data_IF_474608457552
#
_entry.id   IF_474608457552
#
_cell.length_a   1.000
_cell.length_b   1.000
_cell.length_c   1.000
_cell.angle_alpha   90.00
_cell.angle_beta   90.00
_cell.angle_gamma   90.00
#
_symmetry.space_group_name_H-M   'P 1'
#
loop_
_entity.id
_entity.type
_entity.pdbx_description
1 polymer ?
#
# COMPACT_ATOMS: atom_id res chain seq x y z
N UNK A 1 -2.45 -43.45 -20.28
CA UNK A 1 -2.98 -43.70 -19.23
C UNK A 1 -2.20 -43.44 -17.52
N UNK A 2 -0.83 -43.48 -17.54
CA UNK A 2 0.01 -43.41 -17.03
C UNK A 2 0.14 -41.64 -16.42
N UNK A 3 0.73 -41.07 -17.34
CA UNK A 3 1.41 -39.78 -17.23
C UNK A 3 -0.04 -38.59 -16.60
N UNK A 4 -1.00 -38.76 -16.92
CA UNK A 4 -2.18 -37.64 -16.49
C UNK A 4 -1.83 -38.27 -14.81
N UNK A 5 -1.53 -39.50 -14.70
CA UNK A 5 -2.26 -39.79 -13.36
C UNK A 5 -1.04 -39.52 -12.58
N UNK A 6 0.28 -39.65 -12.74
CA UNK A 6 1.50 -39.19 -12.12
C UNK A 6 1.20 -37.81 -12.01
N UNK A 7 0.60 -36.49 -13.19
CA UNK A 7 0.79 -35.55 -12.51
C UNK A 7 -0.39 -34.72 -11.98
N UNK A 8 -1.32 -35.20 -11.49
CA UNK A 8 -2.57 -35.16 -10.23
C UNK A 8 -2.07 -35.71 -9.30
N UNK A 9 -1.16 -36.76 -9.17
CA UNK A 9 -0.51 -37.22 -8.08
C UNK A 9 0.68 -35.94 -7.24
N UNK A 10 1.00 -35.00 -8.10
CA UNK A 10 1.98 -34.78 -8.11
C UNK A 10 1.56 -33.25 -7.31
N UNK A 11 -0.02 -32.25 -8.44
CA UNK A 11 -0.41 -31.66 -7.42
C UNK A 11 -1.11 -31.92 -6.46
N UNK A 12 -1.49 -33.26 -5.84
CA UNK A 12 -1.83 -33.45 -4.28
C UNK A 12 -1.01 -33.51 -3.64
N UNK A 13 0.74 -34.04 -4.15
CA UNK A 13 1.57 -33.93 -3.20
C UNK A 13 1.77 -32.29 -3.08
N UNK A 14 1.39 -31.26 -3.87
CA UNK A 14 2.19 -29.85 -4.07
C UNK A 14 1.37 -29.44 -3.31
N UNK A 15 -0.28 -29.12 -3.15
CA UNK A 15 -1.15 -28.94 -2.31
C UNK A 15 -1.06 -29.38 -0.52
N UNK A 16 -0.68 -30.49 -0.79
CA UNK A 16 -0.70 -31.40 0.79
C UNK A 16 0.22 -30.62 1.96
N UNK A 17 1.47 -30.60 0.84
CA UNK A 17 2.79 -29.33 1.23
C UNK A 17 2.86 -28.46 1.79
N UNK A 18 1.73 -27.68 1.20
CA UNK A 18 1.24 -25.95 1.12
C UNK A 18 0.10 -26.11 2.29
N UNK A 19 -0.56 -27.09 2.08
CA UNK A 19 -1.48 -27.17 3.79
C UNK A 19 -0.65 -27.41 4.91
N UNK A 20 0.39 -28.10 4.93
CA UNK A 20 1.35 -28.83 5.87
C UNK A 20 1.58 -27.78 6.98
N UNK A 21 1.71 -26.90 5.80
CA UNK A 21 2.99 -25.19 6.00
C UNK A 21 2.05 -24.49 6.59
N UNK A 22 0.43 -24.32 6.59
CA UNK A 22 -0.75 -23.37 7.05
C UNK A 22 -0.25 -23.57 8.65
N UNK A 23 -0.22 -23.21 9.60
CA UNK A 23 -0.59 -23.31 11.36
C UNK A 23 -1.36 -22.45 11.50
N UNK A 24 -2.14 -21.02 11.18
CA UNK A 24 -2.73 -20.74 11.52
C UNK A 24 -3.32 -19.30 10.61
N UNK A 25 -4.19 -19.36 9.97
CA UNK A 25 -4.30 -18.65 9.01
C UNK A 25 -5.68 -17.60 9.47
N UNK A 26 -5.93 -16.47 8.80
CA UNK A 26 -6.87 -15.32 8.84
C UNK A 26 -8.32 -15.37 8.10
N UNK A 27 -7.87 -16.70 7.01
CA UNK A 27 -8.96 -17.22 6.30
C UNK A 27 -9.36 -18.40 6.51
N UNK A 28 -9.81 -19.00 7.56
CA UNK A 28 -9.81 -20.82 7.65
C UNK A 28 -10.88 -21.11 7.15
N UNK A 29 -12.06 -20.55 6.67
CA UNK A 29 -13.18 -21.00 5.44
C UNK A 29 -12.51 -21.60 3.99
N UNK A 30 -11.34 -20.76 3.77
CA UNK A 30 -10.73 -21.10 2.50
C UNK A 30 -9.88 -21.96 2.16
N UNK A 31 -8.81 -22.31 3.74
CA UNK A 31 -8.16 -23.02 3.68
C UNK A 31 -8.86 -24.38 3.66
N UNK A 32 -9.93 -24.73 4.63
CA UNK A 32 -11.02 -25.67 4.56
C UNK A 32 -11.75 -26.27 3.48
N UNK A 33 -11.56 -25.23 2.49
CA UNK A 33 -12.09 -25.85 1.01
C UNK A 33 -11.47 -26.27 0.31
N UNK A 34 -10.20 -26.02 0.06
CA UNK A 34 -9.06 -26.18 -0.10
C UNK A 34 -8.70 -27.88 0.20
N UNK A 35 -8.95 -28.14 1.39
CA UNK A 35 -8.53 -29.14 1.93
C UNK A 35 -9.66 -30.33 1.50
N UNK A 36 -10.98 -29.73 1.23
CA UNK A 36 -11.80 -30.19 0.99
C UNK A 36 -11.86 -31.12 -0.78
N UNK A 37 -11.47 -29.90 -1.74
CA UNK A 37 -10.96 -30.31 -2.68
C UNK A 37 -10.07 -30.92 -3.37
N UNK A 38 -8.87 -31.07 -2.29
CA UNK A 38 -7.78 -32.14 -2.47
C UNK A 38 -8.61 -33.50 -1.86
N UNK A 39 -9.24 -33.90 -1.14
CA UNK A 39 -9.93 -35.20 -0.68
C UNK A 39 -10.58 -35.32 -1.82
N UNK A 40 -11.82 -34.24 -2.36
CA UNK A 40 -12.06 -34.78 -3.70
C UNK A 40 -11.41 -35.48 -4.66
N UNK A 41 -10.45 -34.30 -4.85
CA UNK A 41 -9.41 -34.99 -5.89
C UNK A 41 -8.76 -36.60 -5.57
N UNK A 42 -8.07 -37.06 -4.34
CA UNK A 42 -8.21 -38.12 -4.07
C UNK A 42 -8.73 -39.03 -4.08
N UNK A 43 -10.34 -39.09 -4.09
CA UNK A 43 -11.35 -39.53 -4.16
C UNK A 43 -11.68 -40.51 -5.47
N UNK A 44 -11.57 -39.37 -6.65
CA UNK A 44 -12.07 -39.73 -8.04
C UNK A 44 -10.75 -39.77 -8.70
N UNK A 45 -9.86 -39.97 -8.49
CA UNK A 45 -8.06 -40.30 -8.98
C UNK A 45 -8.20 -41.84 -8.33
N UNK A 46 -9.08 -42.50 -7.11
CA UNK A 46 -8.89 -44.06 -6.69
C UNK A 46 -10.04 -44.28 -7.54
N UNK A 47 -11.29 -43.28 -7.81
CA UNK A 47 -12.01 -44.41 -8.92
C UNK A 47 -11.98 -44.31 -10.59
N UNK A 48 -10.68 -43.88 -10.69
CA UNK A 48 -9.88 -43.35 -12.11
C UNK A 48 -10.65 -42.80 -12.85
N UNK A 49 -11.13 -41.82 -12.11
CA UNK A 49 -12.08 -40.31 -12.92
C UNK A 49 -11.03 -39.38 -12.99
N UNK A 50 -10.05 -39.65 -13.93
CA UNK A 50 -8.57 -38.55 -14.13
C UNK A 50 -9.49 -36.90 -14.59
N UNK A 51 -10.26 -36.86 -14.98
CA UNK A 51 -10.77 -35.66 -15.40
C UNK A 51 -11.26 -34.41 -14.55
N UNK A 52 -12.44 -35.00 -13.34
CA UNK A 52 -12.61 -34.60 -12.12
C UNK A 52 -11.82 -34.53 -11.17
N UNK A 53 -10.32 -35.36 -10.79
CA UNK A 53 -9.60 -35.70 -10.31
C UNK A 53 -8.59 -34.34 -10.08
N UNK A 54 -8.40 -34.06 -11.56
CA UNK A 54 -7.75 -32.93 -12.45
C UNK A 54 -8.13 -31.82 -12.04
N UNK A 55 -9.42 -31.67 -12.17
CA UNK A 55 -10.22 -30.32 -12.38
C UNK A 55 -10.48 -29.91 -10.10
N UNK A 56 -10.77 -31.00 -9.71
CA UNK A 56 -11.10 -30.78 -7.96
C UNK A 56 -9.55 -30.11 -7.65
N UNK A 57 -8.07 -31.22 -7.80
CA UNK A 57 -6.62 -30.74 -7.47
C UNK A 57 -6.29 -28.69 -7.77
N UNK A 58 -6.86 -28.60 -9.13
CA UNK A 58 -6.43 -27.40 -9.62
C UNK A 58 -7.08 -26.42 -9.13
N UNK A 59 -8.37 -26.81 -8.26
CA UNK A 59 -9.32 -25.51 -7.71
C UNK A 59 -8.64 -25.41 -6.76
N UNK A 60 -8.63 -26.52 -5.41
CA UNK A 60 -7.56 -26.34 -4.74
C UNK A 60 -6.15 -25.73 -4.28
N UNK A 61 -4.97 -26.08 -5.64
CA UNK A 61 -4.14 -25.06 -6.15
C UNK A 61 -4.32 -23.61 -6.10
N UNK A 62 -5.76 -22.82 -6.63
CA UNK A 62 -6.06 -21.51 -7.09
C UNK A 62 -6.76 -21.18 -5.55
N UNK A 63 -6.99 -22.24 -4.66
CA UNK A 63 -7.42 -21.64 -3.47
C UNK A 63 -6.27 -20.75 -2.42
N UNK A 64 -5.68 -21.86 -2.45
CA UNK A 64 -4.12 -21.45 -1.69
C UNK A 64 -3.41 -20.65 -2.34
N UNK A 65 -3.00 -20.48 -3.63
CA UNK A 65 -3.18 -19.02 -4.36
C UNK A 65 -3.43 -17.53 -3.84
N UNK A 66 -5.22 -17.72 -3.69
CA UNK A 66 -6.08 -17.00 -3.39
C UNK A 66 -5.57 -16.66 -1.66
N UNK A 67 -5.45 -17.60 -0.99
CA UNK A 67 -5.14 -17.45 0.51
C UNK A 67 -3.97 -16.82 0.57
N UNK A 68 -2.83 -16.99 -0.23
CA UNK A 68 -1.32 -16.50 -0.35
C UNK A 68 -1.26 -15.11 -0.37
N UNK A 69 -2.08 -14.68 -1.47
CA UNK A 69 -2.36 -13.25 -1.81
C UNK A 69 -3.14 -12.74 -0.76
N UNK A 70 -3.98 -13.13 0.29
CA UNK A 70 -5.17 -12.53 1.16
C UNK A 70 -4.32 -12.22 2.49
N UNK A 71 -2.79 -13.43 2.90
CA UNK A 71 -2.56 -13.16 3.77
C UNK A 71 -1.09 -12.27 3.63
N UNK A 72 -0.57 -12.37 2.29
CA UNK A 72 0.45 -11.71 1.97
C UNK A 72 0.18 -10.06 2.31
N UNK A 73 1.13 -9.84 3.71
CA UNK A 73 0.69 -8.59 4.42
C UNK A 73 1.02 -7.68 3.20
N UNK A 74 0.95 -6.52 2.48
CA UNK A 74 1.76 -5.48 1.82
C UNK A 74 1.97 -4.36 2.47
N UNK A 75 3.24 -4.19 2.22
CA UNK A 75 4.46 -3.56 2.92
C UNK A 75 3.61 -2.20 3.20
N UNK A 76 3.35 -1.93 4.24
CA UNK A 76 3.27 -0.63 5.18
C UNK A 76 4.20 0.99 4.78
N UNK A 77 3.28 1.62 3.83
CA UNK A 77 4.13 2.78 3.14
C UNK A 77 3.33 4.24 3.92
N UNK A 78 4.18 4.62 4.68
CA UNK A 78 4.29 6.03 5.26
C UNK A 78 4.92 7.58 4.15
N UNK A 79 3.65 8.00 4.30
CA UNK A 79 3.73 9.40 3.58
C UNK A 79 3.37 10.65 4.22
N UNK A 80 4.51 11.44 4.55
CA UNK A 80 3.84 12.99 5.37
C UNK A 80 3.81 14.48 4.16
N UNK A 81 2.90 15.28 4.36
CA UNK A 81 3.15 16.15 3.49
C UNK A 81 1.57 17.20 4.05
N UNK A 82 1.78 18.34 3.46
CA UNK A 82 0.77 19.17 3.70
C UNK A 82 -0.43 19.01 2.61
N UNK A 83 -0.84 18.79 1.53
CA UNK A 83 -1.41 18.85 0.53
C UNK A 83 -2.55 19.34 0.33
N UNK A 84 -2.10 20.85 0.75
CA UNK A 84 -2.77 21.57 0.36
C UNK A 84 -3.06 22.10 -1.19
N UNK A 85 -4.84 22.36 -1.38
CA UNK A 85 -5.19 22.68 -2.91
C UNK A 85 -4.93 21.02 -3.47
N UNK A 86 -5.83 20.41 -3.30
CA UNK A 86 -5.48 18.77 -4.15
C UNK A 86 -5.14 19.32 -5.69
N UNK A 87 -4.59 18.52 -6.13
CA UNK A 87 -4.13 18.74 -7.46
C UNK A 87 -3.39 17.02 -8.20
N UNK A 88 -3.55 17.17 -9.50
CA UNK A 88 -2.41 15.45 -10.08
C UNK A 88 -1.38 15.21 -9.34
N UNK A 89 -0.37 16.44 -9.42
CA UNK A 89 0.93 15.85 -8.86
C UNK A 89 0.44 15.40 -7.22
N UNK A 90 -0.40 15.47 -6.56
CA UNK A 90 -0.60 14.76 -5.32
C UNK A 90 -1.20 13.04 -5.79
N UNK A 91 -2.12 13.48 -6.53
CA UNK A 91 -2.74 11.81 -6.94
C UNK A 91 -1.40 10.82 -7.61
N UNK A 92 -0.85 11.74 -8.36
CA UNK A 92 0.50 10.64 -8.51
C UNK A 92 1.23 10.67 -7.84
N UNK A 93 1.43 11.20 -7.11
CA UNK A 93 2.61 10.94 -5.91
C UNK A 93 2.31 9.78 -5.01
N UNK A 94 1.07 9.96 -4.55
CA UNK A 94 0.35 8.62 -3.53
C UNK A 94 0.21 7.68 -4.66
N UNK A 95 -0.29 7.80 -5.64
CA UNK A 95 -0.28 6.68 -6.80
C UNK A 95 0.91 5.92 -6.89
N UNK A 96 2.25 6.15 -6.63
CA UNK A 96 3.35 6.07 -6.34
C UNK A 96 3.61 5.30 -5.51
N UNK A 97 3.18 5.80 -4.23
CA UNK A 97 3.40 5.48 -3.47
C UNK A 97 2.86 3.88 -2.60
N UNK A 98 1.17 3.74 -3.35
CA UNK A 98 0.70 2.68 -3.68
C UNK A 98 1.33 1.67 -4.31
N UNK A 99 2.01 2.13 -5.17
CA UNK A 99 2.36 0.88 -6.36
C UNK A 99 3.61 0.17 -4.89
N UNK A 100 4.26 0.85 -4.05
CA UNK A 100 5.20 -0.08 -2.78
C UNK A 100 4.33 -0.41 -1.80
N UNK A 101 2.88 -0.83 -1.83
CA UNK A 101 2.10 -1.04 -1.00
C UNK A 101 0.96 -0.50 -0.46
N UNK A 102 0.76 -0.16 1.00
CA UNK A 102 -0.92 0.26 2.00
C UNK A 102 -0.15 1.23 2.36
N UNK A 103 -0.45 2.83 1.70
CA UNK A 103 -0.28 4.48 1.81
C UNK A 103 -1.03 4.66 2.61
N UNK A 104 -0.10 4.96 4.32
CA UNK A 104 -0.73 5.62 5.51
C UNK A 104 0.03 6.94 5.50
N UNK A 105 -1.19 8.23 5.57
CA UNK A 105 -0.97 9.76 4.96
C UNK A 105 -0.90 10.56 6.41
N UNK A 106 0.16 10.94 6.88
CA UNK A 106 0.30 11.87 8.12
C UNK A 106 0.07 13.18 7.41
N UNK A 107 -1.05 13.59 7.13
CA UNK A 107 -1.14 15.36 7.22
C UNK A 107 -0.84 16.27 8.20
N UNK A 108 0.26 17.36 7.25
CA UNK A 108 1.03 18.21 8.38
C UNK A 108 -0.20 19.15 9.04
N UNK A 109 -0.11 19.14 10.36
CA UNK A 109 -0.18 20.21 10.98
C UNK A 109 -0.53 21.66 10.62
N UNK A 110 -1.81 22.53 10.59
CA UNK A 110 -1.37 23.56 9.97
C UNK A 110 -0.41 24.97 10.45
N UNK A 111 0.39 24.74 11.82
CA UNK A 111 0.94 25.63 12.14
C UNK A 111 2.33 24.89 11.83
N UNK A 112 2.71 23.63 11.18
CA UNK A 112 3.60 22.49 10.93
C UNK A 112 4.20 23.07 9.51
N UNK A 113 2.67 23.27 8.95
CA UNK A 113 2.62 23.78 7.40
C UNK A 113 3.39 24.92 6.92
N UNK A 114 2.53 26.07 8.28
CA UNK A 114 2.85 27.02 7.97
C UNK A 114 4.21 27.89 8.19
N UNK A 115 5.20 27.16 9.61
CA UNK A 115 6.52 26.92 9.58
C UNK A 115 7.68 27.17 8.30
N UNK A 116 6.49 25.78 8.03
CA UNK A 116 8.02 24.84 6.54
C UNK A 116 7.26 25.77 5.35
N UNK A 117 6.11 26.22 4.71
CA UNK A 117 6.23 26.90 3.21
C UNK A 117 5.94 28.74 3.78
N UNK A 118 6.33 28.80 5.16
CA UNK A 118 6.41 30.84 5.20
C UNK A 118 4.87 31.10 5.52
N UNK A 119 3.46 30.50 4.91
CA UNK A 119 2.58 30.94 4.21
C UNK A 119 1.36 29.79 5.21
N UNK A 120 0.64 30.36 5.61
CA UNK A 120 -0.47 29.65 5.97
C UNK A 120 -0.75 28.58 4.85
N UNK A 121 -1.19 27.22 4.98
CA UNK A 121 -2.14 26.60 4.05
C UNK A 121 -3.36 27.74 3.63
N UNK A 122 -4.35 27.18 2.46
CA UNK A 122 -5.59 28.06 1.96
C UNK A 122 -6.67 26.86 2.32
N UNK A 123 -6.46 25.55 2.99
CA UNK A 123 -7.12 25.02 3.44
C UNK A 123 -6.51 23.95 4.75
N UNK A 124 -7.61 24.49 5.64
CA UNK A 124 -7.30 23.74 7.08
C UNK A 124 -7.00 22.57 7.10
N UNK A 125 -6.40 22.03 8.31
CA UNK A 125 -5.76 20.46 8.61
C UNK A 125 -6.90 19.40 8.20
N UNK A 126 -8.08 20.01 9.01
CA UNK A 126 -9.34 19.29 8.31
C UNK A 126 -9.86 18.60 7.21
N UNK A 127 -10.36 20.22 6.87
CA UNK A 127 -10.16 20.12 5.11
C UNK A 127 -9.52 19.24 4.51
N UNK A 128 -8.04 19.16 4.72
CA UNK A 128 -6.90 18.68 3.73
C UNK A 128 -7.14 16.72 4.31
N UNK A 129 -7.17 17.09 5.60
CA UNK A 129 -7.27 15.71 6.12
C UNK A 129 -8.75 14.86 5.44
N UNK A 130 -9.89 15.36 5.21
CA UNK A 130 -11.19 14.53 4.06
C UNK A 130 -10.75 14.71 3.09
N UNK A 131 -10.14 15.44 2.29
CA UNK A 131 -9.60 15.22 1.34
C UNK A 131 -8.91 14.07 1.07
N UNK A 132 -7.65 14.30 1.63
CA UNK A 132 -7.07 13.31 1.21
C UNK A 132 -7.33 11.60 1.55
N UNK A 133 -8.30 11.50 2.96
CA UNK A 133 -8.83 10.12 3.17
C UNK A 133 -9.53 9.81 2.13
N UNK A 134 -10.02 10.48 1.06
CA UNK A 134 -11.19 10.29 0.55
C UNK A 134 -10.54 9.47 -1.38
N UNK A 135 -8.99 9.50 -1.04
CA UNK A 135 -8.38 8.84 -2.35
C UNK A 135 -8.15 7.79 -2.23
N UNK A 136 -8.50 6.91 -3.84
CA UNK A 136 -8.47 5.58 -3.42
C UNK A 136 -7.28 5.07 -3.65
N UNK A 137 -6.09 5.80 -3.37
CA UNK A 137 -4.49 5.17 -3.06
C UNK A 137 -4.17 5.05 -1.94
N UNK A 138 -4.96 5.91 -1.04
CA UNK A 138 -4.77 5.72 1.10
C UNK A 138 -5.19 4.81 1.55
N UNK A 139 -4.78 4.19 2.40
CA UNK A 139 -4.86 2.68 2.63
C UNK A 139 -5.89 3.74 4.27
N UNK A 140 -4.77 4.66 4.47
CA UNK A 140 -5.39 6.00 5.64
C UNK A 140 -4.52 6.98 5.90
N UNK A 141 -5.39 8.04 6.17
CA UNK A 141 -5.22 9.68 6.49
C UNK A 141 -5.52 9.90 7.70
N UNK A 142 -4.48 10.58 8.90
CA UNK A 142 -4.53 10.82 9.97
C UNK A 142 -3.48 12.44 10.17
N UNK A 143 -3.69 13.17 11.31
CA UNK A 143 -2.95 14.55 11.32
C UNK A 143 -1.87 13.82 12.10
N UNK A 144 -0.58 14.74 11.38
CA UNK A 144 0.63 14.16 12.20
C UNK A 144 0.69 14.82 13.29
N UNK A 145 1.92 14.50 14.11
CA UNK A 145 2.16 14.81 15.25
C UNK A 145 2.57 16.76 15.16
N UNK A 146 2.06 17.47 16.15
CA UNK A 146 2.27 18.39 16.06
C UNK A 146 4.08 19.31 16.80
N UNK A 147 4.35 18.31 17.45
CA UNK A 147 6.03 18.80 17.41
C UNK A 147 6.90 17.81 17.11
N UNK A 148 6.91 16.32 16.64
CA UNK A 148 7.70 15.02 16.41
C UNK A 148 7.08 14.25 15.15
N UNK A 149 7.68 14.94 14.31
CA UNK A 149 6.98 14.17 12.85
C UNK A 149 7.80 12.10 13.18
N UNK A 150 8.44 11.93 14.02
CA UNK A 150 9.23 10.61 14.19
C UNK A 150 7.55 10.03 14.92
N UNK A 151 7.05 10.81 15.93
CA UNK A 151 6.06 10.24 16.66
C UNK A 151 4.38 9.28 15.34
N UNK A 152 4.27 10.05 14.11
CA UNK A 152 3.71 9.86 13.16
C UNK A 152 4.32 8.20 12.41
N UNK A 153 5.32 7.96 12.29
CA UNK A 153 6.30 7.39 11.67
C UNK A 153 6.36 6.03 12.73
N UNK A 154 6.00 6.20 13.96
CA UNK A 154 6.22 5.38 15.31
C UNK A 154 4.96 4.69 15.35
N UNK A 155 3.60 5.30 15.28
CA UNK A 155 2.07 5.00 15.25
C UNK A 155 2.25 4.19 13.93
N UNK A 156 2.59 3.95 12.34
CA UNK A 156 1.93 3.44 11.94
C UNK A 156 3.23 2.01 11.49
N UNK A 157 4.44 2.35 12.09
CA UNK A 157 5.90 1.26 11.90
C UNK A 157 5.82 0.45 10.94
N UNK A 158 5.94 1.63 9.34
CA UNK A 158 5.66 1.39 8.18
C UNK A 158 7.13 0.69 7.71
N UNK A 159 7.27 -0.53 6.78
CA UNK A 159 8.56 -0.99 6.31
C UNK A 159 8.79 -0.40 5.21
N UNK A 160 8.22 0.83 4.59
CA UNK A 160 8.84 1.99 3.83
C UNK A 160 8.11 3.46 3.97
N UNK A 161 8.94 4.92 4.16
CA UNK A 161 8.83 5.70 4.05
C UNK A 161 9.18 6.19 2.76
N UNK A 162 8.31 6.93 2.10
CA UNK A 162 8.25 7.58 0.98
C UNK A 162 8.39 9.16 0.81
N UNK A 163 9.27 9.50 0.19
CA UNK A 163 9.37 11.10 0.35
C UNK A 163 9.33 11.95 -1.33
N UNK A 164 8.59 13.30 -1.30
CA UNK A 164 8.52 13.47 -1.96
C UNK A 164 9.86 14.72 -2.71
N UNK A 165 10.44 15.11 -3.62
CA UNK A 165 11.44 15.86 -4.12
C UNK A 165 11.87 17.25 -3.23
N UNK A 166 11.01 17.70 -2.86
CA UNK A 166 11.27 18.64 -2.44
C UNK A 166 11.75 18.85 -0.62
N UNK A 167 11.58 17.68 -0.26
CA UNK A 167 11.63 17.83 1.31
C UNK A 167 13.29 17.43 1.82
N UNK A 168 13.28 18.31 2.21
CA UNK A 168 15.03 19.02 2.55
C UNK A 168 15.20 17.63 4.05
N UNK A 169 14.77 16.49 4.19
CA UNK A 169 15.39 15.16 5.02
C UNK A 169 16.39 14.78 4.79
N UNK A 170 17.20 14.62 5.42
CA UNK A 170 18.33 13.79 5.45
C UNK A 170 17.93 12.10 5.83
N UNK A 171 18.06 11.18 4.56
CA UNK A 171 17.43 9.83 5.00
C UNK A 171 18.80 9.09 5.55
N UNK A 172 19.98 9.22 5.67
CA UNK A 172 20.83 8.45 6.58
C UNK A 172 20.16 9.10 7.73
N UNK A 173 20.30 10.21 8.25
CA UNK A 173 19.85 10.36 9.60
C UNK A 173 18.57 10.16 10.16
N UNK A 174 17.43 9.85 9.06
CA UNK A 174 16.23 9.36 9.66
C UNK A 174 15.93 8.11 9.79
N UNK A 175 16.85 7.30 8.80
CA UNK A 175 16.98 6.38 8.99
C UNK A 175 17.76 5.48 10.39
N UNK A 176 18.93 6.32 10.69
CA UNK A 176 19.65 6.25 11.93
C UNK A 176 18.26 5.99 13.15
N UNK A 177 17.86 7.39 12.92
CA UNK A 177 16.83 8.06 14.34
C UNK A 177 15.14 6.94 14.30
N UNK A 178 15.10 6.31 13.23
CA UNK A 178 14.10 5.70 13.46
C UNK A 178 14.38 4.31 13.62
N UNK A 179 16.02 3.19 13.22
CA UNK A 179 16.45 2.48 13.97
C UNK A 179 16.61 2.23 15.11
N UNK A 180 17.00 3.68 16.16
CA UNK A 180 17.37 3.99 17.39
C UNK A 180 16.00 3.77 18.03
N UNK A 181 14.37 4.06 17.45
CA UNK A 181 13.30 3.72 17.71
C UNK A 181 12.80 2.52 17.38
N UNK A 182 13.59 1.42 16.74
CA UNK A 182 13.24 -0.28 16.96
C UNK A 182 12.62 -0.57 15.26
N UNK A 183 12.81 0.84 14.50
CA UNK A 183 11.46 1.03 13.29
C UNK A 183 12.66 0.93 12.14
N UNK A 184 12.54 -0.80 11.80
CA UNK A 184 13.35 -0.69 10.01
C UNK A 184 12.83 -0.65 8.97
N UNK A 185 13.15 0.42 8.42
CA UNK A 185 12.70 1.01 7.24
C UNK A 185 13.48 1.40 6.33
N UNK A 186 12.61 1.28 4.90
CA UNK A 186 13.75 1.80 3.55
C UNK A 186 12.79 3.12 3.47
N UNK A 187 14.05 4.19 3.04
CA UNK A 187 13.40 5.42 2.53
C UNK A 187 13.75 5.35 0.82
N UNK A 188 12.62 5.89 0.53
CA UNK A 188 12.11 6.27 -1.14
C UNK A 188 12.38 7.80 -1.02
N UNK A 189 12.91 7.67 -2.02
CA UNK A 189 12.46 9.12 -2.44
C UNK A 189 12.47 9.48 -4.10
N UNK A 190 11.36 10.01 -4.28
CA UNK A 190 10.78 10.71 -5.81
C UNK A 190 12.16 11.48 -6.14
N UNK A 191 12.50 10.98 -7.64
CA UNK A 191 13.92 11.86 -8.31
C UNK A 191 13.57 13.25 -8.41
N UNK A 192 12.42 13.19 -9.02
CA UNK A 192 12.14 14.42 -9.54
C UNK A 192 10.44 14.94 -9.51
N UNK A 193 10.09 16.56 -9.09
CA UNK A 193 9.15 17.47 -8.88
C UNK A 193 7.66 16.44 -10.46
N UNK A 194 6.65 15.97 -9.92
CA UNK A 194 5.59 15.40 -11.06
C UNK A 194 4.98 17.09 -11.72
N UNK A 195 5.27 17.00 -12.88
CA UNK A 195 5.14 18.28 -13.33
C UNK A 195 4.56 18.21 -14.95
N UNK A 196 3.46 17.10 -15.09
CA UNK A 196 3.40 16.44 -16.16
C UNK A 196 1.96 17.26 -16.52
N UNK A 197 1.11 18.46 -15.67
CA UNK A 197 0.68 19.10 -16.01
C UNK A 197 0.78 20.52 -15.68
N UNK A 198 0.14 21.73 -16.37
CA UNK A 198 0.21 22.60 -15.74
C UNK A 198 0.21 23.60 -14.57
N UNK A 199 -1.51 22.51 -14.07
CA UNK A 199 -1.55 22.82 -12.27
C UNK A 199 -1.04 21.77 -11.61
N UNK A 200 0.43 21.56 -11.79
CA UNK A 200 1.26 20.24 -11.14
C UNK A 200 1.60 20.88 -9.57
N UNK A 201 0.87 21.66 -9.01
CA UNK A 201 1.41 22.11 -7.69
C UNK A 201 0.45 23.05 -7.33
N UNK A 202 0.59 23.64 -5.97
CA UNK A 202 -0.44 24.46 -5.07
C UNK A 202 -0.07 25.99 -5.67
N UNK A 203 0.97 26.42 -5.69
CA UNK A 203 1.16 27.29 -6.15
C UNK A 203 1.42 27.94 -7.77
N UNK A 204 1.41 26.86 -8.99
CA UNK A 204 0.80 27.05 -9.87
C UNK A 204 -0.45 27.05 -10.01
N UNK A 205 -0.92 26.55 -9.27
CA UNK A 205 -2.93 26.41 -8.97
C UNK A 205 -3.33 28.24 -8.27
N UNK A 206 -2.41 28.90 -7.69
CA UNK A 206 -2.62 30.11 -6.78
C UNK A 206 -2.26 30.84 -8.01
N UNK A 207 -1.46 31.01 -8.54
CA UNK A 207 -0.95 31.88 -9.34
C UNK A 207 -1.44 31.96 -10.81
N UNK A 208 -2.08 30.89 -11.34
CA UNK A 208 -3.26 30.99 -12.45
C UNK A 208 -4.36 31.71 -11.97
N UNK A 209 -4.60 31.54 -10.47
CA UNK A 209 -6.23 32.19 -10.23
C UNK A 209 -6.18 33.52 -9.76
N UNK A 210 -4.70 34.14 -9.46
CA UNK A 210 -4.42 35.53 -9.34
C UNK A 210 -4.53 36.34 -10.23
N UNK A 211 -3.74 35.52 -11.83
CA UNK A 211 -3.46 36.08 -13.28
C UNK A 211 -4.97 36.44 -13.58
N UNK A 212 -5.73 35.29 -13.29
CA UNK A 212 -6.90 35.42 -13.99
C UNK A 212 -8.14 36.38 -13.73
N UNK A 213 -7.91 36.32 -12.07
CA UNK A 213 -9.39 36.85 -11.24
C UNK A 213 -8.50 38.30 -10.49
N UNK A 214 -7.35 38.56 -10.16
CA UNK A 214 -7.06 39.93 -9.47
C UNK A 214 -5.82 40.89 -10.39
N UNK A 215 -5.47 40.49 -11.43
CA UNK A 215 -4.87 41.12 -12.59
C UNK A 215 -5.71 41.85 -13.49
N UNK A 216 -6.98 41.81 -13.43
CA UNK A 216 -7.79 42.84 -14.50
C UNK A 216 -8.20 44.00 -13.78
N UNK A 217 -8.09 44.74 -12.35
CA UNK A 217 -8.38 45.85 -11.92
C UNK A 217 -7.17 47.18 -12.64
#
# INVERSE_FOLDING_TARGET
>A
MSELRDRILRYIDGVERTLNQISESKHPKIVQLAIQYKEDAKYYLEKGDLETALVDIVYAEGLLDALNYLEESRKKVFVGGTFDILHPGHIEFLRRAYQLGDVYVAVARDKNAEKVKGRKPINDEQHRLEVIRSIKYVKEAFLGDENDFLKSVERVKPDIVFLGPDQRVDETKLKEELDKRGIKVEIFRLKERINKWPHSSTSSIIKEITNRFCNHA
#
